data_IF_373364585307
#
_entry.id   IF_373364585307
#
_cell.length_a   1.000
_cell.length_b   1.000
_cell.length_c   1.000
_cell.angle_alpha   90.00
_cell.angle_beta   90.00
_cell.angle_gamma   90.00
#
_symmetry.space_group_name_H-M   'P 1'
#
loop_
_entity.id
_entity.type
_entity.pdbx_description
1 polymer ?
#
# COMPACT_ATOMS: atom_id res chain seq x y z
N UNK A 1 -10.25 -4.23 11.51
CA UNK A 1 -8.88 -4.07 10.48
C UNK A 1 -7.99 -4.36 11.08
N UNK A 2 -6.79 -5.04 12.10
CA UNK A 2 -5.79 -5.60 12.13
C UNK A 2 -6.13 -6.69 12.65
N UNK A 3 -4.71 -7.67 12.09
CA UNK A 3 -4.44 -8.72 12.40
C UNK A 3 -4.11 -9.29 13.93
N UNK A 4 -4.03 -10.13 14.77
CA UNK A 4 -3.67 -10.39 16.38
C UNK A 4 -2.51 -10.23 16.48
N UNK A 5 -1.76 -10.93 15.48
CA UNK A 5 -0.57 -11.12 15.57
C UNK A 5 1.01 -10.00 14.94
N UNK A 6 0.91 -9.10 15.61
CA UNK A 6 1.94 -8.31 15.62
C UNK A 6 3.21 -8.24 15.57
N UNK A 7 3.52 -9.53 16.22
CA UNK A 7 5.03 -9.79 16.45
C UNK A 7 5.54 -10.10 14.89
N UNK A 8 5.28 -10.15 13.37
CA UNK A 8 5.90 -10.36 12.00
C UNK A 8 6.38 -8.93 12.02
N UNK A 9 5.60 -7.65 12.20
CA UNK A 9 6.29 -6.26 12.20
C UNK A 9 7.11 -6.05 13.08
N UNK A 10 6.89 -6.09 14.42
CA UNK A 10 8.16 -6.39 15.47
C UNK A 10 9.53 -7.02 15.07
N UNK A 11 9.12 -8.28 14.14
CA UNK A 11 10.43 -9.51 14.08
C UNK A 11 11.02 -8.59 13.00
N UNK A 12 10.37 -8.06 11.88
CA UNK A 12 11.02 -7.15 10.36
C UNK A 12 11.78 -6.07 11.24
N UNK A 13 11.29 -5.68 11.91
CA UNK A 13 12.00 -4.38 12.18
C UNK A 13 13.05 -4.76 13.75
N UNK A 14 12.92 -5.90 14.09
CA UNK A 14 14.46 -6.18 15.16
C UNK A 14 15.51 -6.44 13.92
N UNK A 15 15.49 -7.56 12.54
CA UNK A 15 16.14 -7.98 12.08
C UNK A 15 16.58 -6.67 11.30
N UNK A 16 15.78 -5.28 11.05
CA UNK A 16 16.66 -4.39 9.89
C UNK A 16 17.25 -3.36 10.70
N UNK A 17 17.46 -3.39 12.40
CA UNK A 17 18.10 -2.25 12.76
C UNK A 17 19.31 -3.52 13.55
N UNK A 18 19.43 -4.77 13.52
CA UNK A 18 20.28 -5.54 14.38
C UNK A 18 21.21 -6.65 12.39
N UNK A 19 20.75 -6.02 11.55
CA UNK A 19 21.19 -6.97 9.82
C UNK A 19 23.00 -5.64 10.08
N UNK A 20 23.34 -6.75 9.68
CA UNK A 20 25.09 -6.36 9.50
C UNK A 20 24.54 -6.01 7.71
N UNK A 21 23.66 -6.47 7.20
CA UNK A 21 23.58 -5.73 5.64
C UNK A 21 22.16 -5.34 5.45
N UNK A 22 21.16 -4.82 6.39
CA UNK A 22 19.76 -4.27 6.04
C UNK A 22 19.18 -4.12 4.26
N UNK A 23 18.15 -4.43 4.33
CA UNK A 23 17.38 -4.93 3.05
C UNK A 23 17.14 -3.14 3.17
N UNK A 24 17.21 -2.57 1.62
CA UNK A 24 16.53 -1.39 1.45
C UNK A 24 14.87 -1.36 1.75
N UNK A 25 13.70 -2.22 1.46
CA UNK A 25 12.62 -2.24 1.42
C UNK A 25 12.38 -3.76 2.27
N UNK A 26 11.84 -3.46 3.73
CA UNK A 26 11.17 -4.44 4.73
C UNK A 26 9.69 -4.70 4.44
N UNK A 27 9.05 -5.56 3.87
CA UNK A 27 7.60 -5.79 3.55
C UNK A 27 7.29 -6.36 4.69
N UNK A 28 5.57 -6.21 5.15
CA UNK A 28 5.69 -6.63 6.54
C UNK A 28 4.22 -7.40 6.09
N UNK A 29 4.21 -8.95 6.44
CA UNK A 29 2.80 -9.74 6.08
C UNK A 29 2.90 -9.90 4.56
N UNK A 30 2.06 -11.04 4.23
CA UNK A 30 1.78 -11.74 3.25
C UNK A 30 1.06 -10.98 2.04
N UNK A 31 -0.20 -9.80 2.98
CA UNK A 31 -0.98 -8.63 2.18
C UNK A 31 0.15 -7.83 1.59
N UNK A 32 1.36 -7.10 2.04
CA UNK A 32 2.39 -6.44 1.74
C UNK A 32 2.99 -7.16 0.39
N UNK A 33 3.00 -8.45 0.28
CA UNK A 33 3.98 -8.86 -0.78
C UNK A 33 3.19 -9.15 -2.03
N UNK A 34 1.60 -9.94 -1.38
CA UNK A 34 0.78 -10.07 -2.80
C UNK A 34 -0.32 -9.38 -3.18
N UNK A 35 -0.42 -8.32 -2.50
CA UNK A 35 -1.70 -7.25 -2.67
C UNK A 35 -1.43 -5.54 -2.97
N UNK A 36 -0.07 -5.59 -2.45
CA UNK A 36 0.26 -4.30 -2.11
C UNK A 36 1.26 -3.84 -3.23
N UNK A 37 2.27 -4.81 -3.36
CA UNK A 37 3.44 -4.93 -4.54
C UNK A 37 3.17 -5.04 -5.64
N UNK A 38 2.42 -5.97 -6.33
CA UNK A 38 1.87 -6.33 -8.00
C UNK A 38 0.91 -4.52 -7.93
N UNK A 39 -0.20 -3.96 -6.70
CA UNK A 39 -0.43 -2.85 -6.89
C UNK A 39 0.32 -1.72 -7.36
N UNK A 40 1.55 -1.63 -6.57
CA UNK A 40 2.41 -0.53 -7.00
C UNK A 40 3.38 -0.54 -8.02
N UNK A 41 3.36 -1.35 -9.11
CA UNK A 41 3.59 -1.80 -10.44
C UNK A 41 2.89 -1.38 -11.65
N UNK A 42 1.36 -1.46 -11.11
CA UNK A 42 0.05 -0.66 -12.22
C UNK A 42 0.11 0.95 -12.12
N UNK A 43 -0.10 0.92 -13.09
CA UNK A 43 -0.05 2.70 -13.77
C UNK A 43 -1.75 2.84 -12.26
N UNK A 44 -1.28 4.61 -11.77
CA UNK A 44 -2.41 4.98 -11.29
C UNK A 44 -4.06 4.77 -11.48
N UNK A 45 -3.92 5.09 -12.77
CA UNK A 45 -5.47 4.77 -13.15
C UNK A 45 -6.14 3.81 -13.30
N UNK A 46 -5.25 2.00 -13.19
CA UNK A 46 -6.05 0.72 -12.86
C UNK A 46 -5.75 0.92 -11.31
N UNK A 47 -5.27 1.59 -10.92
CA UNK A 47 -5.35 1.19 -8.99
C UNK A 47 -6.53 2.24 -8.66
N UNK A 48 -6.57 3.30 -9.19
CA UNK A 48 -8.01 3.29 -9.16
C UNK A 48 -9.22 3.72 -9.48
N UNK A 49 -9.13 2.22 -10.42
CA UNK A 49 -10.53 1.85 -10.86
C UNK A 49 -10.58 0.66 -10.48
N UNK A 50 -9.45 -0.19 -9.86
CA UNK A 50 -9.47 -0.85 -8.98
C UNK A 50 -10.43 -1.09 -7.37
N UNK A 51 -9.92 0.36 -6.97
CA UNK A 51 -10.34 0.72 -5.51
C UNK A 51 -11.99 0.92 -5.78
N UNK A 52 -12.02 2.43 -6.73
CA UNK A 52 -13.67 2.36 -7.16
C UNK A 52 -14.93 1.26 -7.45
N UNK A 53 -14.00 -0.10 -7.89
CA UNK A 53 -14.93 -1.23 -7.77
C UNK A 53 -14.88 -1.47 -6.69
N UNK A 54 -13.66 -1.55 -5.77
CA UNK A 54 -13.96 -2.40 -5.11
C UNK A 54 -14.51 -1.84 -3.32
N UNK A 55 -14.19 -0.17 -3.52
CA UNK A 55 -15.15 0.36 -2.14
C UNK A 55 -16.23 1.66 -2.99
N UNK A 56 -16.74 1.63 -4.02
CA UNK A 56 -17.94 2.23 -4.08
C UNK A 56 -17.52 3.69 -4.43
N UNK A 57 -16.46 4.07 -4.41
CA UNK A 57 -15.95 5.26 -3.98
C UNK A 57 -16.35 6.42 -5.25
N UNK A 58 -16.99 6.82 -5.39
CA UNK A 58 -17.46 7.98 -5.90
C UNK A 58 -16.99 9.33 -5.55
N UNK A 59 -15.46 9.52 -5.52
CA UNK A 59 -14.71 10.76 -5.08
C UNK A 59 -14.37 10.89 -6.32
N UNK A 60 -14.32 12.35 -6.62
CA UNK A 60 -13.57 12.57 -8.04
C UNK A 60 -12.09 12.84 -7.61
N UNK A 61 -10.85 12.88 -8.36
CA UNK A 61 -9.48 13.01 -7.80
C UNK A 61 -9.50 14.42 -7.80
N UNK A 62 -9.23 15.16 -6.56
CA UNK A 62 -8.96 16.70 -6.33
C UNK A 62 -8.63 17.12 -7.90
N UNK A 63 -7.35 16.96 -8.42
CA UNK A 63 -6.93 17.52 -10.12
C UNK A 63 -8.00 17.77 -10.92
N UNK A 64 -9.72 16.86 -10.75
CA UNK A 64 -10.44 16.87 -11.32
C UNK A 64 -11.77 18.03 -10.82
N UNK A 65 -11.61 18.35 -9.54
CA UNK A 65 -12.28 18.87 -9.04
C UNK A 65 -11.80 20.66 -9.37
N UNK A 66 -11.02 20.76 -9.51
CA UNK A 66 -10.03 22.14 -9.43
C UNK A 66 -9.99 22.60 -11.17
N UNK A 67 -10.12 21.66 -12.32
CA UNK A 67 -10.63 22.12 -13.22
C UNK A 67 -12.22 21.97 -13.64
N UNK A 68 -12.96 22.32 -12.48
CA UNK A 68 -14.04 22.10 -12.75
C UNK A 68 -14.76 23.37 -12.44
N UNK A 69 -14.17 24.20 -11.22
CA UNK A 69 -14.01 25.25 -10.38
C UNK A 69 -13.75 26.39 -11.22
N UNK A 70 -12.33 26.01 -12.06
CA UNK A 70 -11.99 27.24 -13.18
C UNK A 70 -12.45 27.04 -14.62
#
# INVERSE_FOLDING_TARGET
MGSEHTEYVVDNYYHAITARFPRCRYRCGWDSLLIYIPLTYLPTEVVDAVLRMLTGQKVLPDAAVDKKNA
#
